data_IF_248434487714
#
_entry.id   IF_248434487714
#
_cell.length_a   1.000
_cell.length_b   1.000
_cell.length_c   1.000
_cell.angle_alpha   90.00
_cell.angle_beta   90.00
_cell.angle_gamma   90.00
#
_symmetry.space_group_name_H-M   'P 1'
#
loop_
_entity.id
_entity.type
_entity.pdbx_description
1 polymer ?
#
# COMPACT_ATOMS: atom_id res chain seq x y z
N UNK A 1 -0.29 -57.54 7.28
CA UNK A 1 -1.36 -56.36 6.90
C UNK A 1 -1.19 -55.62 8.09
N UNK A 2 -0.71 -55.41 9.30
CA UNK A 2 -0.57 -54.70 10.53
C UNK A 2 0.43 -53.35 10.29
N UNK A 3 1.37 -53.34 9.39
CA UNK A 3 2.33 -52.36 8.97
C UNK A 3 2.14 -50.99 8.33
N UNK A 4 1.16 -51.42 7.45
CA UNK A 4 1.30 -50.00 6.24
C UNK A 4 0.05 -49.08 7.38
N UNK A 5 -1.10 -49.22 8.37
CA UNK A 5 -1.53 -48.28 8.88
C UNK A 5 -0.45 -47.07 9.68
N UNK A 6 -0.08 -47.70 10.11
CA UNK A 6 1.32 -46.95 10.74
C UNK A 6 2.15 -45.41 10.01
N UNK A 7 2.25 -46.08 8.75
CA UNK A 7 2.95 -45.15 7.82
C UNK A 7 2.27 -44.04 7.16
N UNK A 8 0.70 -44.44 7.11
CA UNK A 8 -0.38 -43.24 6.54
C UNK A 8 -1.17 -42.11 7.64
N UNK A 9 -0.38 -42.51 9.36
CA UNK A 9 -0.88 -41.80 10.30
C UNK A 9 0.07 -40.89 10.55
N UNK A 10 1.50 -41.19 10.15
CA UNK A 10 2.46 -40.35 10.27
C UNK A 10 2.89 -39.44 8.83
N UNK A 11 1.96 -39.61 8.19
CA UNK A 11 2.15 -38.25 7.30
C UNK A 11 1.26 -37.62 6.84
N UNK A 12 0.27 -37.74 7.78
CA UNK A 12 -1.09 -37.05 8.04
C UNK A 12 -0.81 -35.93 9.39
N UNK A 13 0.39 -35.96 9.63
CA UNK A 13 0.73 -35.29 10.69
C UNK A 13 2.30 -33.86 10.10
N UNK A 14 2.13 -34.16 8.72
CA UNK A 14 2.91 -33.20 8.76
C UNK A 14 2.55 -32.30 7.55
N UNK A 15 1.25 -32.00 7.72
CA UNK A 15 0.15 -30.77 6.73
C UNK A 15 1.46 -29.61 7.50
N UNK A 16 1.84 -28.97 7.36
CA UNK A 16 2.65 -27.31 7.75
C UNK A 16 0.98 -26.72 8.07
N UNK A 17 1.23 -26.17 8.99
CA UNK A 17 0.30 -25.30 9.40
C UNK A 17 0.57 -24.05 8.83
N UNK A 18 0.88 -23.40 7.53
CA UNK A 18 0.72 -21.99 7.22
C UNK A 18 -0.60 -21.46 6.94
N UNK A 19 -0.76 -21.57 8.38
CA UNK A 19 -1.71 -20.74 9.13
C UNK A 19 -0.42 -18.89 8.95
N UNK A 20 -0.77 -18.20 7.76
CA UNK A 20 0.23 -17.14 7.66
C UNK A 20 -0.85 -16.30 9.17
N UNK A 21 -0.14 -16.42 10.12
CA UNK A 21 -0.84 -14.79 11.08
C UNK A 21 0.14 -14.04 10.15
N UNK A 22 -0.82 -12.86 9.61
CA UNK A 22 -0.38 -11.13 9.71
C UNK A 22 -0.23 -10.99 11.23
N UNK A 23 0.49 -11.50 11.80
CA UNK A 23 0.65 -11.26 12.95
C UNK A 23 0.87 -9.27 13.43
N UNK A 24 0.56 -8.73 14.30
CA UNK A 24 0.40 -7.34 14.11
C UNK A 24 2.23 -6.86 13.89
N UNK A 25 3.11 -7.20 14.54
CA UNK A 25 4.82 -7.25 14.06
C UNK A 25 4.84 -7.08 13.04
N UNK A 26 3.97 -7.99 11.76
CA UNK A 26 4.05 -7.66 10.59
C UNK A 26 3.74 -6.62 9.76
N UNK A 27 2.75 -5.96 10.68
CA UNK A 27 2.06 -4.80 10.11
C UNK A 27 2.50 -3.61 10.08
N UNK A 28 3.35 -3.86 11.37
CA UNK A 28 4.58 -2.80 11.57
C UNK A 28 5.54 -2.65 11.02
N UNK A 29 6.22 -3.77 10.80
CA UNK A 29 6.80 -3.70 10.10
C UNK A 29 7.06 -3.67 8.21
N UNK A 30 5.75 -3.77 8.04
CA UNK A 30 5.30 -3.22 6.19
C UNK A 30 5.07 -1.96 6.50
N UNK A 31 4.31 -1.33 7.43
CA UNK A 31 3.83 0.44 6.97
C UNK A 31 5.43 1.20 7.98
N UNK A 32 5.57 0.88 9.05
CA UNK A 32 6.27 1.91 10.08
C UNK A 32 8.38 1.86 10.22
N UNK A 33 8.54 3.08 10.00
CA UNK A 33 10.38 2.92 9.96
C UNK A 33 10.89 2.99 8.76
N UNK A 34 9.88 3.81 7.77
CA UNK A 34 10.72 3.90 5.94
C UNK A 34 10.07 4.80 5.53
N UNK A 35 10.71 5.32 4.64
CA UNK A 35 10.00 6.32 3.65
C UNK A 35 9.39 4.78 2.39
N UNK A 36 8.05 5.42 2.04
CA UNK A 36 8.01 4.39 0.80
C UNK A 36 7.41 5.42 -0.16
N UNK A 37 7.68 5.44 -1.06
CA UNK A 37 7.71 6.12 -2.67
C UNK A 37 6.54 5.30 -3.99
N UNK A 38 5.54 5.95 -4.26
CA UNK A 38 4.94 5.84 -5.57
C UNK A 38 6.08 5.15 -6.48
N UNK A 39 5.62 3.90 -7.13
CA UNK A 39 5.85 3.43 -8.22
C UNK A 39 5.30 3.80 -9.14
N UNK A 40 3.84 2.99 -9.14
CA UNK A 40 2.89 3.16 -9.99
C UNK A 40 1.36 3.09 -9.24
N UNK A 41 0.52 3.65 -10.07
CA UNK A 41 -0.73 3.15 -10.03
C UNK A 41 -1.65 2.56 -10.77
N UNK A 42 -1.85 1.47 -11.13
CA UNK A 42 -2.74 0.68 -11.72
C UNK A 42 -4.17 -0.13 -11.37
N UNK A 43 -5.05 -0.75 -12.31
CA UNK A 43 -5.89 -1.46 -12.05
C UNK A 43 -5.41 -2.97 -11.65
N UNK A 44 -5.91 -3.39 -10.58
CA UNK A 44 -5.23 -4.05 -9.29
C UNK A 44 -5.30 -5.65 -10.28
N UNK A 45 -4.46 -6.59 -10.29
CA UNK A 45 -3.77 -7.11 -11.57
C UNK A 45 -2.44 -6.89 -12.37
N UNK A 46 -2.44 -5.44 -12.65
CA UNK A 46 -1.77 -4.92 -13.73
C UNK A 46 -0.11 -4.83 -13.12
N UNK A 47 1.13 -4.16 -14.08
CA UNK A 47 2.37 -4.10 -13.29
C UNK A 47 2.74 -2.69 -14.31
N UNK A 48 1.68 -2.02 -14.83
CA UNK A 48 2.36 -0.49 -15.24
C UNK A 48 1.18 0.78 -14.96
N UNK A 49 1.94 1.88 -15.22
CA UNK A 49 0.96 2.84 -14.76
C UNK A 49 -0.20 2.55 -15.70
N UNK A 50 -1.35 2.81 -15.48
CA UNK A 50 -2.40 3.45 -15.35
C UNK A 50 -2.51 4.82 -16.13
N UNK A 51 -2.82 4.99 -17.50
CA UNK A 51 -3.38 6.24 -18.42
C UNK A 51 -4.45 7.16 -18.23
N UNK A 52 -3.78 7.96 -16.94
CA UNK A 52 -4.50 9.15 -16.11
C UNK A 52 -5.07 10.12 -17.21
N UNK A 53 -4.16 10.56 -18.14
CA UNK A 53 -3.84 11.92 -18.76
C UNK A 53 -4.44 11.79 -20.28
N UNK A 54 -4.67 12.60 -20.77
CA UNK A 54 -5.39 13.31 -21.72
C UNK A 54 -4.42 13.32 -23.17
N UNK A 55 -3.37 13.41 -22.54
CA UNK A 55 -2.29 13.56 -23.78
C UNK A 55 -1.11 13.60 -23.33
N UNK A 56 0.06 13.12 -23.80
CA UNK A 56 1.76 13.03 -23.67
C UNK A 56 2.40 14.11 -22.88
N UNK A 57 1.35 15.02 -23.10
CA UNK A 57 2.71 16.64 -22.44
C UNK A 57 2.25 16.50 -20.82
N UNK A 58 1.06 15.93 -20.66
CA UNK A 58 0.39 15.83 -19.46
C UNK A 58 1.08 15.02 -18.41
N UNK A 59 1.23 13.71 -19.35
CA UNK A 59 1.69 12.47 -18.72
C UNK A 59 3.55 12.50 -18.36
N UNK A 60 4.19 13.57 -19.24
CA UNK A 60 5.47 13.86 -19.25
C UNK A 60 5.78 13.95 -18.24
N UNK A 61 4.57 15.34 -17.66
CA UNK A 61 4.76 16.30 -16.82
C UNK A 61 4.49 15.59 -15.27
N UNK A 62 3.56 14.59 -15.00
CA UNK A 62 3.92 13.72 -14.16
C UNK A 62 4.34 12.86 -13.71
N UNK A 63 4.92 12.21 -14.84
CA UNK A 63 6.23 11.26 -14.74
C UNK A 63 7.72 11.65 -14.17
N UNK A 64 8.23 13.04 -14.73
CA UNK A 64 9.10 13.62 -14.55
C UNK A 64 8.87 14.32 -13.51
N UNK A 65 7.93 14.88 -12.67
CA UNK A 65 7.29 15.06 -11.03
C UNK A 65 7.77 13.73 -10.47
N UNK A 66 7.04 12.49 -10.85
CA UNK A 66 7.39 10.78 -9.87
C UNK A 66 8.63 10.85 -10.36
N UNK A 67 9.42 11.34 -11.26
CA UNK A 67 11.12 10.85 -10.74
C UNK A 67 11.73 11.72 -9.56
N UNK A 68 11.05 12.91 -9.13
CA UNK A 68 12.06 13.26 -8.72
C UNK A 68 12.06 12.94 -7.04
N UNK A 69 13.07 13.05 -6.25
CA UNK A 69 13.45 12.54 -4.94
C UNK A 69 12.45 13.51 -4.00
N UNK A 70 11.57 12.94 -3.13
CA UNK A 70 10.83 13.53 -2.02
C UNK A 70 9.43 13.69 -2.54
N UNK A 71 8.98 13.13 -3.72
CA UNK A 71 7.98 13.51 -4.03
C UNK A 71 6.83 11.69 -4.25
N UNK A 72 5.54 11.85 -4.11
CA UNK A 72 4.52 10.74 -3.84
C UNK A 72 5.33 9.92 -3.01
N UNK A 73 5.64 10.56 -1.97
CA UNK A 73 6.20 9.79 -0.71
C UNK A 73 5.03 9.72 0.42
N UNK A 74 5.33 8.46 0.73
CA UNK A 74 4.66 8.31 2.47
C UNK A 74 5.93 7.83 3.49
N UNK A 75 5.13 8.02 5.03
CA UNK A 75 5.88 7.58 5.88
C UNK A 75 4.67 7.34 6.81
N UNK A 76 4.50 6.24 7.65
CA UNK A 76 3.72 5.91 8.34
C UNK A 76 4.36 5.63 9.67
N UNK A 77 4.04 6.51 10.34
CA UNK A 77 4.13 6.59 11.90
C UNK A 77 3.02 6.24 12.67
N UNK A 78 3.18 5.18 13.84
CA UNK A 78 1.94 4.46 14.41
C UNK A 78 2.74 3.46 16.23
N UNK A 79 1.36 3.13 15.93
CA UNK A 79 1.61 2.33 17.49
C UNK A 79 0.58 1.30 17.49
N UNK A 80 1.19 0.26 17.83
CA UNK A 80 0.48 -1.02 17.68
C UNK A 80 -0.60 -1.08 19.06
N UNK A 81 -1.78 -1.67 19.24
CA UNK A 81 -3.00 -1.86 19.97
C UNK A 81 -3.47 -3.00 19.34
N UNK A 82 -3.22 -4.29 19.88
CA UNK A 82 -3.54 -5.84 19.60
C UNK A 82 -3.52 -6.09 17.89
N UNK A 83 -4.49 -6.44 17.42
CA UNK A 83 -4.17 -6.27 15.85
C UNK A 83 -4.20 -4.92 14.91
N UNK A 84 -4.67 -3.68 15.52
CA UNK A 84 -4.18 -2.79 14.84
C UNK A 84 -2.84 -1.66 14.64
N UNK A 85 -2.47 -1.29 13.98
CA UNK A 85 -1.82 -0.34 14.36
C UNK A 85 -2.71 1.28 13.69
N UNK A 86 -2.21 2.22 14.44
CA UNK A 86 -2.58 2.98 14.14
C UNK A 86 -1.76 4.59 14.35
N UNK A 87 -2.09 5.33 13.70
CA UNK A 87 -1.02 6.98 13.87
C UNK A 87 -1.29 7.78 13.01
N UNK A 88 0.02 8.88 12.23
CA UNK A 88 -0.31 9.76 11.87
C UNK A 88 0.78 9.39 10.44
N UNK A 89 0.25 10.04 9.19
CA UNK A 89 0.61 9.90 7.60
C UNK A 89 1.41 11.05 7.59
N UNK A 90 2.60 11.06 6.82
CA UNK A 90 3.02 11.87 6.83
C UNK A 90 3.93 12.34 5.35
N UNK A 91 4.05 13.14 4.47
CA UNK A 91 4.97 13.01 3.23
C UNK A 91 4.94 14.19 2.14
N UNK A 92 4.89 13.64 1.02
CA UNK A 92 4.91 14.67 0.11
C UNK A 92 4.08 14.70 -1.17
N UNK A 93 3.05 15.17 -1.85
CA UNK A 93 2.57 14.55 -3.06
C UNK A 93 3.40 14.95 -4.45
N UNK A 94 3.48 16.55 -4.54
CA UNK A 94 3.95 16.47 -5.04
C UNK A 94 5.42 17.70 -4.76
N UNK A 95 6.70 18.05 -5.80
CA UNK A 95 7.44 19.90 -4.90
C UNK A 95 6.88 21.21 -4.39
N UNK A 96 6.81 20.92 -3.15
CA UNK A 96 5.60 21.80 -2.51
C UNK A 96 4.64 21.52 -1.76
N UNK A 97 4.00 20.45 -2.31
CA UNK A 97 2.86 20.02 -1.28
C UNK A 97 3.13 19.12 -0.46
N UNK A 98 3.21 18.90 0.80
CA UNK A 98 3.01 18.24 1.76
C UNK A 98 2.26 17.54 1.69
N UNK A 99 2.12 16.22 2.58
CA UNK A 99 0.72 15.69 3.04
C UNK A 99 0.55 15.23 4.32
N UNK A 100 -0.30 15.55 5.06
CA UNK A 100 -0.50 15.16 6.25
C UNK A 100 -1.55 14.17 6.47
N UNK A 101 -1.56 13.43 7.77
CA UNK A 101 -2.85 13.02 7.80
C UNK A 101 -3.20 11.86 9.21
N UNK A 102 -4.29 10.90 9.36
CA UNK A 102 -3.99 9.66 9.96
C UNK A 102 -4.54 8.65 9.43
N UNK A 103 -3.73 7.51 9.86
CA UNK A 103 -4.20 6.15 9.25
C UNK A 103 -4.12 5.17 10.44
N UNK A 104 -4.67 4.09 10.11
CA UNK A 104 -4.87 2.86 10.44
C UNK A 104 -4.63 1.64 9.30
N UNK A 105 -4.02 0.63 10.07
CA UNK A 105 -4.28 -0.84 9.63
C UNK A 105 -4.61 -2.23 10.53
N UNK A 106 -5.02 -2.96 10.34
CA UNK A 106 -5.75 -4.06 10.93
C UNK A 106 -5.00 -5.24 10.14
N UNK A 107 -4.15 -6.21 10.99
CA UNK A 107 -3.47 -7.17 10.77
C UNK A 107 -3.92 -8.04 10.37
N UNK A 108 -4.99 -8.60 10.87
CA UNK A 108 -5.86 -10.14 10.86
C UNK A 108 -7.17 -10.23 9.64
N UNK A 109 -7.36 -9.08 8.88
CA UNK A 109 -8.24 -8.73 8.18
C UNK A 109 -7.67 -7.77 6.50
N UNK A 110 -6.54 -6.97 7.15
CA UNK A 110 -5.55 -6.27 5.96
C UNK A 110 -6.61 -5.14 5.85
N UNK A 111 -7.62 -4.78 6.49
CA UNK A 111 -8.26 -3.37 6.02
C UNK A 111 -7.10 -2.33 6.19
N UNK A 112 -7.57 -1.13 5.53
CA UNK A 112 -6.70 -0.36 5.56
C UNK A 112 -7.25 1.34 5.52
N UNK A 113 -7.18 2.38 6.50
CA UNK A 113 -7.90 3.47 6.66
C UNK A 113 -7.26 4.61 6.09
N UNK A 114 -6.75 5.76 5.58
CA UNK A 114 -6.72 6.99 6.03
C UNK A 114 -7.48 8.29 6.28
N UNK A 115 -7.18 9.06 6.47
CA UNK A 115 -7.67 10.65 6.56
C UNK A 115 -6.59 11.29 6.37
N UNK A 116 -6.20 12.22 5.21
CA UNK A 116 -5.79 13.17 4.75
C UNK A 116 -5.99 14.38 4.70
N UNK A 117 -5.37 15.26 5.35
CA UNK A 117 -5.97 16.68 6.24
C UNK A 117 -5.20 17.51 5.41
N UNK A 118 -4.40 16.96 4.74
CA UNK A 118 -3.53 18.11 4.43
C UNK A 118 -2.84 17.36 2.78
N UNK A 119 -2.80 17.87 1.73
CA UNK A 119 -2.31 17.49 0.40
C UNK A 119 -3.33 18.02 -0.72
N UNK A 120 -2.36 18.61 -1.90
CA UNK A 120 -2.69 18.92 -2.96
C UNK A 120 -2.07 18.57 -4.36
N UNK A 121 -3.05 18.67 -5.25
CA UNK A 121 -2.19 18.01 -6.43
C UNK A 121 -1.78 18.88 -7.58
N UNK A 122 -1.83 19.93 -7.32
CA UNK A 122 -1.43 21.26 -7.85
C UNK A 122 -1.88 21.26 -9.85
N UNK A 123 -3.04 20.16 -10.00
CA UNK A 123 -3.57 20.16 -10.87
C UNK A 123 -2.67 18.71 -12.13
N UNK A 124 -2.08 18.72 -11.15
CA UNK A 124 -1.40 17.21 -11.68
C UNK A 124 -1.94 15.62 -11.52
N UNK A 125 -2.42 14.87 -12.79
CA UNK A 125 -3.46 14.28 -12.87
C UNK A 125 -2.93 12.73 -11.76
N UNK A 126 -1.56 12.43 -11.82
CA UNK A 126 -1.11 11.29 -11.32
C UNK A 126 -1.75 12.05 -9.82
N UNK A 127 -0.83 13.01 -9.73
CA UNK A 127 -1.08 13.47 -8.15
C UNK A 127 -2.64 13.77 -7.50
N UNK A 128 -3.45 14.03 -8.29
CA UNK A 128 -4.93 13.35 -7.98
C UNK A 128 -4.94 12.55 -7.81
N UNK A 129 -4.86 11.07 -8.88
CA UNK A 129 -4.73 10.13 -8.34
C UNK A 129 -4.35 9.20 -7.14
N UNK A 130 -2.76 9.74 -6.63
CA UNK A 130 -2.49 9.94 -5.68
C UNK A 130 -2.90 10.01 -4.04
N UNK A 131 -3.51 11.51 -4.45
CA UNK A 131 -4.22 11.88 -2.87
C UNK A 131 -5.87 10.60 -3.51
N UNK A 132 -6.64 10.54 -4.29
CA UNK A 132 -7.66 9.55 -4.18
C UNK A 132 -7.53 8.28 -3.62
N UNK A 133 -6.77 8.00 -4.27
CA UNK A 133 -5.80 6.35 -3.45
C UNK A 133 -5.57 6.31 -2.21
N UNK A 134 -5.12 7.48 -1.80
CA UNK A 134 -4.69 7.34 -0.58
C UNK A 134 -5.84 7.43 0.47
N UNK A 135 -7.07 8.13 0.19
CA UNK A 135 -8.33 8.49 0.94
C UNK A 135 -9.45 7.66 0.59
N UNK A 136 -9.73 6.59 -0.44
CA UNK A 136 -10.37 5.59 -0.64
C UNK A 136 -9.64 4.32 -0.32
N UNK A 137 -8.30 4.05 -0.17
CA UNK A 137 -7.86 2.95 0.19
C UNK A 137 -8.75 2.18 1.27
N UNK A 138 -8.79 0.63 0.95
CA UNK A 138 -9.84 -0.02 2.20
C UNK A 138 -9.34 -1.35 2.68
N UNK A 139 -7.81 -1.40 2.03
CA UNK A 139 -7.40 -2.77 2.31
C UNK A 139 -5.57 -2.68 1.56
N UNK A 140 -4.80 -3.67 2.11
CA UNK A 140 -3.35 -3.49 1.68
C UNK A 140 -2.84 -4.32 1.48
N UNK A 141 -2.09 -5.04 0.94
CA UNK A 141 -0.85 -6.41 0.56
C UNK A 141 0.25 -5.78 0.93
N UNK A 142 1.15 -6.44 0.77
CA UNK A 142 2.78 -6.09 0.81
C UNK A 142 3.39 -6.83 1.73
N UNK A 143 5.09 -6.45 1.97
CA UNK A 143 6.12 -6.93 2.94
C UNK A 143 6.82 -5.97 3.46
N UNK A 144 7.53 -5.85 3.90
CA UNK A 144 8.60 -5.22 4.61
C UNK A 144 9.52 -4.31 3.16
N UNK A 145 9.64 -4.86 1.72
CA UNK A 145 9.71 -3.64 0.83
C UNK A 145 8.93 -3.53 -0.30
N UNK A 146 7.53 -3.71 -0.01
CA UNK A 146 7.31 -3.55 -1.08
C UNK A 146 5.21 -3.32 -0.53
N UNK A 147 4.78 -2.46 -0.63
CA UNK A 147 3.61 -1.89 0.21
C UNK A 147 2.36 -2.06 -1.47
N UNK A 148 1.57 -2.27 -1.27
CA UNK A 148 0.11 -2.19 -2.30
C UNK A 148 -1.03 -1.87 -1.77
N UNK A 149 -2.06 -0.53 -1.56
CA UNK A 149 -2.67 0.09 -1.27
C UNK A 149 -4.20 -0.16 -2.45
N UNK A 150 -5.49 -1.35 -1.65
CA UNK A 150 -6.32 -1.04 -2.64
C UNK A 150 -7.12 -0.41 -2.73
N UNK A 151 -7.42 0.47 -3.58
CA UNK A 151 -8.85 1.13 -3.97
C UNK A 151 -9.67 1.46 -4.72
N UNK A 152 -10.95 1.80 -4.82
CA UNK A 152 -11.59 1.87 -5.96
C UNK A 152 -11.97 3.34 -5.88
N UNK A 153 -11.80 3.99 -7.20
CA UNK A 153 -11.91 5.28 -7.70
C UNK A 153 -13.14 5.55 -7.69
N UNK A 154 -13.33 6.94 -7.71
CA UNK A 154 -14.92 7.10 -7.23
C UNK A 154 -15.65 6.92 -8.17
N UNK A 155 -16.71 6.32 -8.56
CA UNK A 155 -17.99 5.97 -9.74
C UNK A 155 -17.01 4.75 -10.90
N UNK A 156 -15.70 4.72 -10.15
CA UNK A 156 -15.38 3.22 -10.96
C UNK A 156 -15.95 1.69 -10.27
N UNK A 157 -16.37 0.79 -10.90
CA UNK A 157 -16.33 -1.10 -10.21
C UNK A 157 -15.28 -1.29 -10.43
N UNK A 158 -14.13 -0.86 -10.78
CA UNK A 158 -12.86 -1.54 -10.81
C UNK A 158 -11.97 -1.68 -9.49
N UNK A 159 -11.04 -1.97 -8.71
CA UNK A 159 -10.33 -2.05 -8.48
C UNK A 159 -8.87 -1.24 -8.35
N UNK A 160 -8.28 -0.62 -8.30
CA UNK A 160 -7.27 -0.07 -8.32
C UNK A 160 -5.89 -0.63 -7.14
N UNK A 161 -5.08 -0.34 -7.60
CA UNK A 161 -3.35 -0.58 -6.69
C UNK A 161 -2.51 0.50 -6.89
N UNK A 162 -2.41 1.08 -5.65
CA UNK A 162 -1.06 1.99 -5.48
C UNK A 162 0.00 0.96 -5.14
N UNK A 163 0.96 1.18 -5.94
CA UNK A 163 2.05 0.22 -5.69
C UNK A 163 3.52 1.11 -5.06
N UNK A 164 3.85 0.57 -3.83
CA UNK A 164 4.56 1.98 -2.89
C UNK A 164 6.24 0.76 -2.94
N UNK A 165 7.23 0.65 -3.02
CA UNK A 165 8.43 0.29 -2.69
C UNK A 165 9.25 1.65 -1.49
N UNK A 166 10.29 1.37 -0.76
CA UNK A 166 11.14 1.61 0.35
C UNK A 166 12.17 2.46 -0.27
N UNK A 167 12.21 3.89 -0.23
CA UNK A 167 13.28 4.43 -0.39
C UNK A 167 14.31 4.26 0.44
N UNK A 168 15.50 3.39 0.03
CA UNK A 168 16.46 3.50 1.16
C UNK A 168 17.67 4.92 1.25
N UNK A 169 17.29 5.08 2.70
CA UNK A 169 17.82 6.31 3.08
C UNK A 169 19.77 6.30 2.89
#
# INVERSE_FOLDING_TARGET
>A
MKKSIFQIIGLLLLLPLFSGCNDSDDVAAIFTGKTRKLNYITVDGGHEMFGFWENEAEKKKSMDELKKNGTYNVIFEGTTEDDLIKGNIRGSVITSYPLAGTWSANGKDNKFKANITEGKDGGDKLAKNFLEGLKNATSYEGDSKNLYLLYKPTGSQQTFRMVFYVVNQ
#
